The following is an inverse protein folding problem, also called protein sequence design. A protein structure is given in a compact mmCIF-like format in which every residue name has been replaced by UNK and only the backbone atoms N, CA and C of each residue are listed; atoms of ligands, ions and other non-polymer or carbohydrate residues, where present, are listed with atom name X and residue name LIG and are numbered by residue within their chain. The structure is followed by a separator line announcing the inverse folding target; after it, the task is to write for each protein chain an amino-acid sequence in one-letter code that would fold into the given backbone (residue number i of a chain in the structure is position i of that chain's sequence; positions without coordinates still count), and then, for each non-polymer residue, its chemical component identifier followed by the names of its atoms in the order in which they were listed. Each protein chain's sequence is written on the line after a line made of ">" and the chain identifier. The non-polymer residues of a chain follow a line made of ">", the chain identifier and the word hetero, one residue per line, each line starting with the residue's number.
data_IF_348938706649
#
_entry.id   IF_348938706649
#
_cell.length_a   1.000
_cell.length_b   1.000
_cell.length_c   1.000
_cell.angle_alpha   90.00
_cell.angle_beta   90.00
_cell.angle_gamma   90.00
#
_symmetry.space_group_name_H-M   'P 1'
#
loop_
_entity.id
_entity.type
_entity.pdbx_description
1 polymer ?
#
# COMPACT_ATOMS: atom_id res chain seq x y z
N UNK A 1 -18.70 -7.18 3.85
CA UNK A 1 -17.75 -6.74 3.59
C UNK A 1 -16.41 -7.52 3.39
N UNK A 2 -16.02 -7.11 2.54
CA UNK A 2 -15.00 -8.99 1.94
C UNK A 2 -13.95 -9.43 3.45
N UNK A 3 -13.58 -8.89 4.43
CA UNK A 3 -13.37 -9.48 5.48
C UNK A 3 -14.28 -10.00 6.45
N UNK A 4 -15.87 -9.76 6.82
CA UNK A 4 -16.43 -10.42 7.01
C UNK A 4 -17.09 -11.79 6.21
N UNK A 5 -16.71 -12.15 4.69
CA UNK A 5 -17.48 -12.97 4.22
C UNK A 5 -15.94 -13.82 4.03
N UNK A 6 -14.88 -13.17 4.49
CA UNK A 6 -13.65 -14.53 4.38
C UNK A 6 -13.59 -15.16 5.68
N UNK A 7 -13.68 -14.11 7.00
CA UNK A 7 -14.15 -14.80 8.30
C UNK A 7 -14.50 -15.62 8.41
N UNK A 8 -16.27 -15.56 7.49
CA UNK A 8 -17.62 -16.40 7.57
C UNK A 8 -16.70 -18.31 6.67
N UNK A 9 -16.10 -17.46 5.81
CA UNK A 9 -15.78 -19.00 5.10
C UNK A 9 -14.02 -19.97 6.15
N UNK A 10 -13.97 -19.10 6.98
CA UNK A 10 -12.91 -20.06 7.77
C UNK A 10 -11.39 -19.22 7.44
N UNK A 11 -10.74 -17.93 6.72
CA UNK A 11 -9.91 -17.23 6.91
C UNK A 11 -9.49 -16.95 8.40
N UNK A 12 -8.02 -17.67 8.61
CA UNK A 12 -7.63 -17.31 10.01
C UNK A 12 -5.86 -16.85 9.45
N UNK A 13 -4.85 -16.50 10.66
CA UNK A 13 -3.63 -16.22 10.02
C UNK A 13 -2.93 -16.69 9.90
N UNK A 14 -2.91 -18.01 10.15
CA UNK A 14 -2.15 -19.71 9.53
C UNK A 14 -2.43 -19.52 7.96
N UNK A 15 -4.02 -19.67 7.64
CA UNK A 15 -4.46 -19.66 6.23
C UNK A 15 -4.16 -18.38 5.03
N UNK A 16 -3.99 -17.15 5.63
CA UNK A 16 -3.12 -16.00 5.39
C UNK A 16 -2.05 -16.15 5.17
N UNK A 17 -0.99 -17.01 6.25
CA UNK A 17 0.91 -16.92 5.50
C UNK A 17 0.57 -17.94 5.05
N UNK A 18 -0.14 -19.10 4.53
CA UNK A 18 0.07 -19.73 3.66
C UNK A 18 -0.67 -19.43 1.88
N UNK A 19 -1.22 -18.46 2.08
CA UNK A 19 -1.94 -17.78 0.93
C UNK A 19 -0.65 -16.66 0.51
N UNK A 20 0.09 -16.27 1.54
CA UNK A 20 1.63 -15.67 0.98
C UNK A 20 2.45 -16.33 0.50
N UNK A 21 3.03 -17.73 1.13
CA UNK A 21 3.53 -18.31 0.14
C UNK A 21 3.06 -18.71 -0.71
N UNK A 22 1.56 -19.46 -0.98
CA UNK A 22 1.38 -19.76 -2.39
C UNK A 22 1.61 -18.73 -3.59
N UNK A 23 1.38 -17.30 -2.80
CA UNK A 23 1.77 -16.42 -4.10
C UNK A 23 2.69 -16.16 -4.58
N UNK A 24 3.91 -16.18 -3.24
CA UNK A 24 5.06 -15.58 -3.01
C UNK A 24 5.37 -17.08 -4.39
N UNK A 25 5.25 -18.32 -4.36
CA UNK A 25 5.92 -19.48 -5.54
C UNK A 25 5.75 -19.04 -6.58
N UNK A 26 5.08 -18.19 -7.03
CA UNK A 26 4.20 -17.68 -8.39
C UNK A 26 4.80 -16.23 -8.51
N UNK A 27 5.16 -15.18 -8.04
CA UNK A 27 5.65 -13.86 -8.51
C UNK A 27 6.62 -13.53 -7.80
N UNK A 28 7.85 -12.71 -8.11
CA UNK A 28 8.87 -11.94 -7.65
C UNK A 28 8.67 -10.54 -6.62
N UNK A 29 7.47 -10.21 -7.20
CA UNK A 29 6.94 -8.81 -7.01
C UNK A 29 6.88 -8.53 -5.40
N UNK A 30 7.60 -7.76 -4.40
CA UNK A 30 7.09 -7.45 -3.19
C UNK A 30 5.59 -7.91 -2.76
N UNK A 31 5.78 -8.79 -1.48
CA UNK A 31 4.11 -9.14 -0.77
C UNK A 31 4.47 -8.23 0.58
N UNK A 32 3.40 -7.15 0.52
CA UNK A 32 3.17 -6.70 1.75
C UNK A 32 1.37 -6.85 2.31
N UNK A 33 1.41 -7.70 3.04
CA UNK A 33 0.64 -8.45 4.35
C UNK A 33 -0.19 -7.14 4.93
N UNK A 34 -1.26 -7.11 5.04
CA UNK A 34 -2.14 -6.02 5.49
C UNK A 34 -3.01 -6.66 7.10
N UNK A 35 -2.37 -5.82 7.63
CA UNK A 35 -2.99 -6.77 9.04
C UNK A 35 -3.40 -5.29 10.16
N UNK A 36 -4.30 -5.85 11.28
CA UNK A 36 -4.29 -5.15 12.41
C UNK A 36 -3.54 -5.56 13.53
N UNK A 37 -3.36 -4.29 14.70
CA UNK A 37 -2.35 -4.47 16.17
C UNK A 37 -3.13 -5.66 17.62
N UNK A 38 -4.65 -5.83 17.08
CA UNK A 38 -5.03 -7.05 17.78
C UNK A 38 -4.88 -8.44 16.92
N UNK A 39 -4.34 -8.88 15.85
CA UNK A 39 -3.82 -10.15 15.61
C UNK A 39 -2.28 -10.07 16.05
N UNK A 40 -1.39 -8.67 16.03
CA UNK A 40 -0.18 -9.35 16.52
C UNK A 40 0.17 -9.33 17.94
N UNK A 41 -0.75 -8.60 18.33
CA UNK A 41 -0.53 -8.66 19.77
C UNK A 41 -1.84 -10.78 20.36
N UNK A 42 -2.25 -10.89 19.56
CA UNK A 42 -2.46 -12.07 19.75
C UNK A 42 -1.66 -13.45 19.50
N UNK A 43 -0.93 -13.14 17.90
CA UNK A 43 -0.32 -14.00 17.71
C UNK A 43 1.04 -13.69 18.83
N UNK A 44 1.96 -12.97 19.41
CA UNK A 44 2.74 -12.25 19.60
C UNK A 44 3.56 -11.77 17.95
N UNK A 45 4.00 -10.25 18.04
CA UNK A 45 4.68 -9.29 17.03
C UNK A 45 5.74 -9.92 16.46
N UNK A 46 6.85 -10.96 17.10
CA UNK A 46 8.03 -10.79 17.01
C UNK A 46 7.71 -12.07 15.70
N UNK A 47 6.57 -13.08 16.59
CA UNK A 47 6.49 -14.26 16.03
C UNK A 47 5.76 -14.36 14.38
N UNK A 48 4.76 -13.18 14.45
CA UNK A 48 4.06 -12.90 13.17
C UNK A 48 4.87 -12.28 11.81
N UNK A 49 5.72 -11.22 12.44
CA UNK A 49 7.18 -11.01 11.84
C UNK A 49 7.55 -12.17 11.17
N UNK A 50 8.46 -13.19 11.59
CA UNK A 50 9.28 -14.17 11.70
C UNK A 50 8.50 -15.10 10.60
N UNK A 51 7.55 -15.09 10.87
CA UNK A 51 6.44 -16.16 9.95
C UNK A 51 5.58 -15.78 8.46
N UNK A 52 5.41 -14.23 9.09
CA UNK A 52 5.69 -13.39 7.82
C UNK A 52 6.46 -13.64 6.22
N UNK A 53 7.86 -13.09 6.96
CA UNK A 53 9.08 -13.33 6.13
C UNK A 53 8.94 -14.40 5.67
N UNK A 54 9.11 -15.65 6.93
CA UNK A 54 9.76 -17.06 6.17
C UNK A 54 8.56 -17.33 4.78
N UNK A 55 6.88 -17.03 5.31
CA UNK A 55 6.05 -16.69 4.11
C UNK A 55 6.50 -16.67 2.84
N UNK A 56 7.51 -15.07 2.74
CA UNK A 56 7.77 -14.61 1.84
C UNK A 56 7.34 -13.21 1.84
N UNK A 57 6.62 -12.45 2.80
CA UNK A 57 6.89 -11.35 2.63
C UNK A 57 7.65 -9.69 2.86
N UNK A 58 7.78 -9.31 2.05
CA UNK A 58 8.58 -8.02 2.08
C UNK A 58 8.64 -7.27 3.32
N UNK A 59 6.99 -7.03 3.55
CA UNK A 59 7.26 -6.20 4.72
C UNK A 59 5.80 -6.25 4.96
N UNK A 60 5.67 -5.02 5.93
CA UNK A 60 3.99 -5.50 6.95
C UNK A 60 3.52 -3.95 6.73
N UNK A 61 1.42 -4.07 6.40
CA UNK A 61 0.72 -2.99 7.16
C UNK A 61 0.15 -3.21 8.23
N UNK A 62 0.38 -2.52 9.09
CA UNK A 62 -0.84 -2.60 10.29
C UNK A 62 -1.43 -1.35 10.62
N UNK A 63 -2.95 -1.87 10.12
CA UNK A 63 -3.94 -0.43 9.77
C UNK A 63 -4.17 1.09 10.61
N UNK A 64 -3.67 -0.10 12.34
CA UNK A 64 -4.58 0.71 13.24
C UNK A 64 -3.40 0.84 14.36
N UNK A 65 -2.01 0.86 14.18
CA UNK A 65 -0.73 0.84 14.88
C UNK A 65 -0.38 2.03 14.68
N UNK A 66 -0.40 2.86 15.34
CA UNK A 66 0.46 4.18 15.32
C UNK A 66 2.03 4.25 15.23
N UNK A 67 2.66 5.16 15.01
CA UNK A 67 4.02 5.33 14.58
C UNK A 67 4.98 5.21 15.79
N UNK A 68 4.40 5.34 17.10
CA UNK A 68 5.41 5.11 18.32
C UNK A 68 4.95 4.14 18.95
N UNK A 69 4.24 2.86 18.59
CA UNK A 69 3.69 1.83 18.56
C UNK A 69 4.77 0.88 18.05
N UNK A 70 5.48 -0.37 19.18
CA UNK A 70 6.45 -1.03 18.67
C UNK A 70 7.01 -0.70 17.65
N UNK A 71 8.23 0.14 18.16
CA UNK A 71 9.13 1.32 17.19
C UNK A 71 10.25 0.18 16.84
N UNK A 72 10.38 -0.78 17.09
CA UNK A 72 11.30 -2.55 16.50
C UNK A 72 10.79 -2.89 15.37
N UNK A 73 9.09 -2.86 14.86
CA UNK A 73 8.63 -2.89 14.20
C UNK A 73 8.97 -2.16 12.68
N UNK A 74 9.78 -3.04 11.87
CA UNK A 74 9.66 -2.69 10.65
C UNK A 74 8.38 -2.45 9.98
N UNK A 75 7.82 -2.10 9.47
CA UNK A 75 6.56 -1.85 8.59
C UNK A 75 6.38 -0.34 7.86
N UNK A 76 5.31 -0.52 6.74
CA UNK A 76 4.97 0.36 6.20
C UNK A 76 4.31 1.21 7.04
N UNK A 77 5.09 2.80 7.29
CA UNK A 77 3.71 3.72 8.12
C UNK A 77 2.72 4.12 7.27
N UNK A 78 2.00 4.45 7.61
CA UNK A 78 0.79 5.14 7.34
C UNK A 78 0.84 7.28 7.26
N UNK A 79 0.25 7.36 6.73
CA UNK A 79 0.43 8.99 6.73
C UNK A 79 -0.84 9.66 6.39
N UNK A 80 -1.71 10.61 7.37
CA UNK A 80 -3.21 11.20 6.51
C UNK A 80 -3.08 12.49 6.56
N UNK A 81 -4.06 13.06 5.99
CA UNK A 81 -4.24 14.56 6.10
C UNK A 81 -4.03 15.16 7.43
N UNK A 82 -4.75 14.75 8.70
CA UNK A 82 -4.77 15.09 9.97
C UNK A 82 -3.48 15.02 10.54
N UNK A 83 -2.53 13.85 9.75
CA UNK A 83 -0.84 13.45 10.81
C UNK A 83 -0.24 14.93 10.40
N UNK A 84 0.31 15.04 11.64
CA UNK A 84 1.46 16.53 12.08
C UNK A 84 2.34 16.49 10.80
N UNK A 85 3.22 17.64 10.93
CA UNK A 85 4.45 17.29 10.08
C UNK A 85 5.53 16.22 10.90
N UNK A 86 6.20 16.67 12.14
CA UNK A 86 6.61 16.29 13.02
C UNK A 86 6.38 14.96 13.06
N UNK A 87 5.06 14.69 12.95
CA UNK A 87 4.65 12.93 13.14
C UNK A 87 5.23 12.23 11.93
N UNK A 88 4.45 13.31 10.85
CA UNK A 88 5.56 12.74 9.30
C UNK A 88 6.52 12.51 9.25
N UNK A 89 7.67 13.33 9.71
CA UNK A 89 9.05 12.80 9.53
C UNK A 89 9.47 11.58 10.49
N UNK A 90 8.54 11.35 11.72
CA UNK A 90 8.97 9.96 12.66
C UNK A 90 8.40 8.99 11.52
N UNK A 91 7.49 9.02 10.92
CA UNK A 91 6.89 8.06 10.30
C UNK A 91 8.05 7.64 8.60
N UNK A 92 8.55 8.80 8.22
CA UNK A 92 9.49 8.59 7.55
C UNK A 92 10.87 7.92 7.71
N UNK A 93 11.04 8.15 8.77
CA UNK A 93 12.16 7.45 9.79
C UNK A 93 12.40 6.08 10.02
N UNK A 94 10.98 6.16 10.22
CA UNK A 94 10.86 4.89 10.81
C UNK A 94 10.18 3.33 9.72
N UNK A 95 9.63 4.31 8.24
CA UNK A 95 9.04 3.58 7.36
C UNK A 95 9.97 1.84 6.48
N UNK A 96 9.35 0.64 6.39
CA UNK A 96 10.26 -0.11 5.97
C UNK A 96 9.91 0.07 4.43
N UNK A 97 10.30 1.02 3.42
CA UNK A 97 10.68 1.05 2.31
C UNK A 97 9.33 2.80 1.15
N UNK A 98 8.53 2.35 2.03
CA UNK A 98 7.55 3.82 1.38
C UNK A 98 6.43 4.36 2.40
N UNK A 99 5.90 5.64 2.45
CA UNK A 99 5.14 6.03 3.02
C UNK A 99 3.80 5.64 2.71
N UNK A 100 3.08 5.14 3.35
CA UNK A 100 1.59 5.13 2.64
C UNK A 100 0.45 6.35 3.27
N UNK A 101 0.48 6.86 2.25
CA UNK A 101 -0.87 8.28 1.69
C UNK A 101 -2.28 7.87 1.89
N UNK A 102 -2.93 7.58 3.18
CA UNK A 102 -4.33 7.29 3.14
C UNK A 102 -5.53 8.34 3.62
N UNK A 103 -6.60 8.02 3.59
CA UNK A 103 -7.85 9.28 3.51
C UNK A 103 -8.29 8.39 4.91
N UNK A 104 -8.51 8.85 6.27
CA UNK A 104 -8.91 8.36 7.39
C UNK A 104 -10.35 9.10 7.36
N UNK A 105 -10.94 10.39 6.78
CA UNK A 105 -12.44 10.31 6.02
C UNK A 105 -13.10 9.76 5.51
N UNK A 106 -13.30 8.72 5.94
CA UNK A 106 -14.72 7.49 5.63
C UNK A 106 -15.72 7.80 4.04
N UNK A 107 -15.18 8.83 3.44
CA UNK A 107 -15.85 8.39 2.57
C UNK A 107 -14.90 7.93 1.11
N UNK A 108 -15.10 6.91 1.49
CA UNK A 108 -14.94 5.38 0.54
C UNK A 108 -16.44 5.53 -0.28
N UNK A 109 -16.60 5.86 -1.52
CA UNK A 109 -17.60 5.81 -2.87
C UNK A 109 -17.91 7.44 -2.76
N UNK A 110 -17.81 8.50 -3.03
CA UNK A 110 -18.46 9.56 -3.17
C UNK A 110 -17.56 10.33 -4.46
N UNK A 111 -17.86 9.89 -5.70
CA UNK A 111 -17.83 10.75 -6.77
C UNK A 111 -16.66 11.16 -7.49
N UNK A 112 -16.38 10.99 -8.66
CA UNK A 112 -15.87 11.40 -9.64
C UNK A 112 -14.56 11.93 -9.97
N UNK A 113 -14.12 12.36 -8.85
CA UNK A 113 -12.83 13.28 -8.46
C UNK A 113 -11.81 12.40 -7.26
N UNK A 114 -10.26 12.83 -7.48
CA UNK A 114 -9.48 12.32 -6.93
C UNK A 114 -9.09 13.21 -5.86
N UNK A 115 -9.19 13.23 -4.44
CA UNK A 115 -9.09 13.59 -3.64
C UNK A 115 -8.15 15.29 -3.59
N UNK A 116 -9.23 16.39 -3.38
CA UNK A 116 -8.28 17.73 -2.81
C UNK A 116 -7.46 17.70 -2.14
N UNK A 117 -7.17 16.68 -0.75
CA UNK A 117 -6.51 16.82 0.05
C UNK A 117 -4.80 16.39 -0.61
N UNK A 118 -4.62 14.91 -1.47
CA UNK A 118 -3.31 14.82 -1.54
C UNK A 118 -2.49 15.64 -2.06
N UNK A 119 -2.52 16.66 -2.83
CA UNK A 119 -1.77 17.51 -3.32
C UNK A 119 -1.11 18.16 -2.08
N UNK A 120 -1.89 18.49 -1.45
CA UNK A 120 -1.47 19.40 0.02
C UNK A 120 -0.73 18.12 0.92
N UNK A 121 -1.34 17.27 1.47
CA UNK A 121 -0.36 15.95 1.66
C UNK A 121 0.66 15.54 1.59
N UNK A 122 1.03 15.34 0.26
CA UNK A 122 1.97 15.13 -0.69
C UNK A 122 3.50 16.50 -0.40
N UNK A 123 2.74 17.46 -0.57
CA UNK A 123 3.56 18.45 -0.46
C UNK A 123 4.32 18.52 1.02
N UNK A 124 3.80 18.80 1.70
CA UNK A 124 3.83 18.44 3.32
C UNK A 124 5.01 17.14 3.55
N UNK A 125 4.75 16.69 3.28
CA UNK A 125 5.27 15.05 3.27
C UNK A 125 6.83 15.10 2.57
N UNK A 126 7.03 15.76 1.79
CA UNK A 126 8.27 16.27 0.94
C UNK A 126 9.09 17.32 0.99
N UNK A 127 8.12 18.18 2.61
CA UNK A 127 9.33 19.20 3.08
C UNK A 127 10.01 18.62 4.55
N UNK A 128 9.70 17.22 4.75
CA UNK A 128 10.59 16.61 5.55
C UNK A 128 11.26 15.00 5.36
N UNK A 129 10.43 14.24 4.02
CA UNK A 129 11.36 13.37 3.76
C UNK A 129 11.34 13.03 2.10
N UNK A 130 12.53 12.41 1.86
CA UNK A 130 12.31 11.87 0.18
C UNK A 130 11.93 10.91 0.04
N UNK A 131 11.56 9.76 1.10
CA UNK A 131 11.09 8.59 0.86
C UNK A 131 9.98 8.15 0.00
N UNK A 132 9.59 7.63 -0.68
CA UNK A 132 8.75 6.92 -1.67
C UNK A 132 7.58 7.25 -0.94
N UNK A 133 6.61 7.92 -1.36
CA UNK A 133 5.33 7.95 -1.14
C UNK A 133 3.97 7.49 -2.22
N UNK A 134 3.34 6.18 -1.62
CA UNK A 134 2.10 5.70 -2.58
C UNK A 134 0.93 6.38 -2.04
N UNK A 135 0.04 7.00 -2.74
CA UNK A 135 -1.38 7.51 -3.03
C UNK A 135 -2.55 5.96 -2.38
N UNK A 136 -3.21 5.70 -1.59
CA UNK A 136 -4.56 4.86 -1.56
C UNK A 136 -5.66 6.07 -1.42
N UNK A 137 -5.69 7.36 -2.08
CA UNK A 137 -6.70 8.12 -1.88
C UNK A 137 -8.53 7.21 -2.74
N UNK A 138 -8.66 6.22 -2.29
CA UNK A 138 -9.99 5.92 -3.12
C UNK A 138 -9.97 5.90 -4.52
N UNK A 139 -8.94 5.85 -5.61
CA UNK A 139 -8.54 5.20 -7.13
C UNK A 139 -9.49 4.51 -7.30
N UNK A 140 -9.94 5.03 -8.29
CA UNK A 140 -11.14 3.62 -9.15
C UNK A 140 -10.92 3.42 -10.41
N UNK A 141 -10.43 4.85 -11.08
CA UNK A 141 -10.65 4.90 -12.53
C UNK A 141 -9.09 5.29 -13.17
N UNK A 142 -8.86 4.38 -14.21
CA UNK A 142 -7.31 5.20 -15.05
C UNK A 142 -6.97 6.69 -14.82
N UNK A 143 -7.67 7.43 -14.74
CA UNK A 143 -7.85 9.22 -14.81
C UNK A 143 -6.85 9.50 -13.31
N UNK A 144 -7.58 9.00 -12.12
CA UNK A 144 -7.77 9.00 -11.38
C UNK A 144 -6.17 8.67 -10.94
N UNK A 145 -6.05 7.25 -11.26
CA UNK A 145 -4.55 6.59 -11.24
C UNK A 145 -3.73 7.91 -11.76
N UNK A 146 -4.02 8.16 -13.17
CA UNK A 146 -2.65 8.99 -13.95
C UNK A 146 -2.73 10.39 -12.81
N UNK A 147 -3.67 10.92 -12.35
CA UNK A 147 -4.04 12.11 -11.82
C UNK A 147 -2.90 11.64 -10.15
N UNK A 148 -3.05 10.58 -9.73
CA UNK A 148 -2.83 10.07 -8.26
C UNK A 148 -1.11 10.63 -8.51
N UNK A 149 -0.54 9.87 -9.79
CA UNK A 149 0.77 9.13 -10.00
C UNK A 149 1.42 10.60 -10.36
N UNK A 150 0.72 11.30 -11.27
CA UNK A 150 1.48 12.61 -11.40
C UNK A 150 1.98 13.84 -9.78
N UNK A 151 1.26 12.84 -9.03
CA UNK A 151 1.81 13.96 -7.56
C UNK A 151 2.60 12.48 -6.47
N UNK A 152 2.29 11.66 -7.01
CA UNK A 152 3.04 10.98 -5.82
C UNK A 152 3.73 9.64 -6.66
N UNK A 153 5.19 8.98 -6.07
CA UNK A 153 5.68 8.03 -6.71
C UNK A 153 5.02 6.71 -7.23
N UNK A 154 3.82 6.42 -6.42
CA UNK A 154 3.37 5.31 -6.96
C UNK A 154 1.79 5.52 -6.57
N UNK A 155 0.74 4.40 -6.70
CA UNK A 155 -0.64 4.54 -6.12
C UNK A 155 -1.14 3.09 -5.35
N UNK A 156 -1.68 3.15 -4.62
CA UNK A 156 -2.57 1.67 -4.24
C UNK A 156 -4.21 1.56 -4.26
N UNK A 157 -4.54 0.86 -5.13
CA UNK A 157 -5.78 0.41 -5.20
C UNK A 157 -6.24 -0.77 -4.76
N UNK A 158 -7.15 -0.32 -3.50
CA UNK A 158 -7.83 -1.49 -2.80
C UNK A 158 -9.11 -1.85 -3.08
N UNK A 159 -10.17 -1.39 -2.61
CA UNK A 159 -11.89 -1.67 -2.79
C UNK A 159 -12.33 -1.74 -4.50
N UNK A 160 -11.57 -0.74 -5.13
CA UNK A 160 -12.26 -1.17 -6.55
C UNK A 160 -11.79 -2.49 -7.22
N UNK A 161 -10.39 -3.05 -6.90
CA UNK A 161 -9.91 -3.72 -7.43
C UNK A 161 -10.55 -5.14 -6.65
N UNK A 162 -11.15 -5.16 -5.44
CA UNK A 162 -11.83 -6.24 -5.04
C UNK A 162 -13.53 -6.29 -5.72
N UNK A 163 -14.16 -4.84 -5.78
CA UNK A 163 -15.15 -4.79 -6.91
C UNK A 163 -14.89 -5.74 -7.87
N UNK A 164 -13.91 -5.21 -8.57
CA UNK A 164 -14.16 -5.59 -10.01
C UNK A 164 -13.42 -7.45 -9.97
N UNK A 165 -13.25 -7.94 -9.12
CA UNK A 165 -12.81 -9.32 -8.72
C UNK A 165 -13.55 -10.16 -8.00
N UNK A 166 -14.74 -9.82 -7.78
CA UNK A 166 -16.46 -10.09 -7.09
C UNK A 166 -16.94 -10.28 -8.59
N UNK A 167 -16.72 -9.38 -9.28
CA UNK A 167 -17.69 -9.34 -10.26
C UNK A 167 -17.49 -9.87 -11.54
N UNK A 168 -16.32 -9.54 -12.00
CA UNK A 168 -15.37 -10.08 -13.10
C UNK A 168 -14.12 -11.10 -13.51
N UNK A 169 -14.16 -11.32 -12.13
CA UNK A 169 -13.11 -12.50 -11.65
C UNK A 169 -12.04 -12.12 -12.14
N UNK A 170 -10.53 -13.30 -11.32
CA UNK A 170 -8.86 -12.74 -11.73
C UNK A 170 -9.07 -12.21 -13.37
N UNK A 171 -9.47 -12.72 -14.74
CA UNK A 171 -9.26 -12.20 -15.94
C UNK A 171 -9.76 -10.15 -15.84
N UNK A 172 -10.92 -10.05 -15.31
CA UNK A 172 -11.27 -8.59 -15.19
C UNK A 172 -10.58 -7.86 -14.06
N UNK A 173 -9.65 -8.86 -13.16
CA UNK A 173 -8.68 -7.89 -11.93
C UNK A 173 -7.82 -7.34 -13.06
N UNK A 174 -6.95 -8.52 -13.77
CA UNK A 174 -6.21 -8.21 -14.58
C UNK A 174 -6.23 -6.89 -15.80
N UNK A 175 -7.29 -7.19 -16.27
CA UNK A 175 -7.58 -5.91 -17.67
C UNK A 175 -7.84 -4.91 -16.57
N UNK A 176 -8.16 -4.56 -15.44
CA UNK A 176 -8.45 -3.62 -15.01
C UNK A 176 -7.22 -3.07 -14.50
N UNK A 177 -6.24 -3.99 -13.52
CA UNK A 177 -4.77 -3.61 -13.36
C UNK A 177 -3.96 -2.81 -14.71
N UNK A 178 -4.28 -3.58 -15.87
CA UNK A 178 -3.56 -2.83 -17.18
C UNK A 178 -3.79 -1.69 -17.61
N UNK A 179 -5.30 -1.54 -17.24
CA UNK A 179 -5.61 0.00 -17.73
C UNK A 179 -4.92 0.85 -16.85
N UNK A 180 -5.44 0.75 -15.54
CA UNK A 180 -4.69 1.82 -14.95
C UNK A 180 -3.01 2.19 -15.00
N UNK A 181 -2.38 0.93 -15.28
CA UNK A 181 -1.28 0.92 -15.65
C UNK A 181 -0.48 1.57 -16.64
N UNK A 182 -1.21 1.07 -18.31
CA UNK A 182 -1.32 2.13 -19.29
C UNK A 182 -1.54 3.45 -19.05
N UNK A 183 -2.42 3.86 -18.25
CA UNK A 183 -2.86 5.30 -18.30
C UNK A 183 -1.80 6.46 -17.63
N UNK A 184 -1.14 5.56 -16.46
CA UNK A 184 -0.05 6.05 -15.03
C UNK A 184 1.07 6.32 -16.60
N UNK A 185 1.59 5.34 -17.44
CA UNK A 185 2.26 4.87 -18.45
C UNK A 185 2.39 6.00 -19.21
N UNK A 186 0.96 6.37 -19.93
CA UNK A 186 1.35 7.35 -20.85
C UNK A 186 1.03 9.09 -20.28
N UNK A 187 0.91 8.98 -19.13
CA UNK A 187 1.24 10.39 -18.60
C UNK A 187 2.64 10.54 -18.36
N UNK A 188 3.20 9.06 -17.77
CA UNK A 188 5.05 9.44 -17.36
C UNK A 188 5.58 9.67 -18.65
N UNK A 189 4.85 9.66 -19.82
CA UNK A 189 5.47 9.89 -21.49
C UNK A 189 5.78 11.70 -21.55
N UNK A 190 6.50 12.64 -21.49
CA UNK A 190 7.06 13.42 -21.80
C UNK A 190 8.20 13.73 -22.65
N UNK A 191 8.62 14.27 -23.87
CA UNK A 191 9.55 14.04 -24.91
C UNK A 191 10.58 14.36 -23.98
N UNK A 192 11.49 13.57 -24.61
CA UNK A 192 13.01 13.12 -24.56
C UNK A 192 13.56 12.74 -23.06
N UNK A 193 14.40 12.11 -22.67
CA UNK A 193 15.21 11.75 -21.42
C UNK A 193 14.40 10.63 -20.51
N UNK A 194 14.39 9.52 -21.04
CA UNK A 194 14.88 7.90 -19.89
C UNK A 194 14.47 8.19 -18.31
N UNK A 195 13.22 8.21 -18.15
CA UNK A 195 12.73 8.04 -16.55
C UNK A 195 12.75 6.37 -16.34
N UNK A 196 13.92 6.24 -15.19
CA UNK A 196 14.08 4.94 -14.82
C UNK A 196 12.38 4.54 -13.87
N UNK A 197 11.95 3.60 -14.45
CA UNK A 197 10.98 2.55 -13.55
C UNK A 197 11.85 2.76 -11.91
N UNK A 198 11.40 3.22 -11.07
CA UNK A 198 11.78 3.26 -9.55
C UNK A 198 11.64 1.21 -9.33
N UNK A 199 12.64 0.38 -9.53
CA UNK A 199 12.28 -0.58 -8.61
C UNK A 199 12.68 -0.15 -7.06
N UNK A 200 12.04 -0.70 -6.56
CA UNK A 200 11.87 -0.20 -4.98
C UNK A 200 12.95 -1.07 -4.59
N UNK A 201 14.47 -0.46 -4.35
CA UNK A 201 15.64 -1.11 -3.88
C UNK A 201 15.50 -1.65 -2.91
N UNK A 202 15.60 -2.85 -2.21
CA UNK A 202 15.58 -3.86 -1.35
C UNK A 202 17.06 -3.20 -0.30
N UNK A 203 16.79 -3.06 1.00
CA UNK A 203 18.30 -3.30 1.36
C UNK A 203 19.14 -4.70 2.04
N UNK A 204 19.38 -5.32 0.83
CA UNK A 204 20.02 -6.07 1.34
C UNK A 204 21.40 -6.45 0.50
N UNK A 205 21.96 -5.41 0.09
CA UNK A 205 23.31 -4.99 -0.55
C UNK A 205 24.13 -4.43 -0.24
N UNK A 206 24.72 -4.56 1.34
CA UNK A 206 25.12 -4.05 2.42
C UNK A 206 25.41 -4.89 3.51
N UNK A 207 26.14 -5.85 2.76
CA UNK A 207 27.21 -6.66 3.92
C UNK A 207 27.68 -8.55 3.23
#
# INVERSE_FOLDING_TARGET
>A
MAGERALAAGMRTRACLECVAEIRSRVDVPLIPMTYAAILEAYGPGRFVADSRAAGATSLIVADLMVEALPELRRVQLVAPTTPTDRIRLAAERTDGWLYLVTVTGTTGARGALSTRLPDLVRRARTVTEVPLLAGFGIATPEQAAEAAALADGIVVGSRALEVADDAGPLGLRDYVASLREAIDSEAAPAGTGGRLVRARLPSEAD
#
